data_IF_424312360738
#
_entry.id   IF_424312360738
#
_cell.length_a   1.000
_cell.length_b   1.000
_cell.length_c   1.000
_cell.angle_alpha   90.00
_cell.angle_beta   90.00
_cell.angle_gamma   90.00
#
_symmetry.space_group_name_H-M   'P 1'
#
loop_
_entity.id
_entity.type
_entity.pdbx_description
1 polymer ?
#
# COMPACT_ATOMS: atom_id res chain seq x y z
N UNK A 1 -28.68 40.79 -2.68
CA UNK A 1 -29.54 39.45 -2.57
C UNK A 1 -28.49 38.69 -1.84
N UNK A 2 -28.86 38.43 -0.77
CA UNK A 2 -27.95 37.58 0.02
C UNK A 2 -28.38 36.23 1.55
N UNK A 3 -29.68 36.01 1.46
CA UNK A 3 -30.58 35.00 2.34
C UNK A 3 -30.98 33.69 2.13
N UNK A 4 -31.04 33.74 0.37
CA UNK A 4 -31.34 32.57 -0.22
C UNK A 4 -30.95 31.25 -0.07
N UNK A 5 -29.48 30.85 0.06
CA UNK A 5 -28.42 30.02 -0.37
C UNK A 5 -28.58 28.87 0.58
N UNK A 6 -29.09 28.77 2.03
CA UNK A 6 -28.71 28.60 2.65
C UNK A 6 -30.40 27.02 3.21
N UNK A 7 -31.38 27.53 2.92
CA UNK A 7 -32.28 26.49 2.94
C UNK A 7 -32.72 25.09 2.36
N UNK A 8 -31.37 24.56 2.08
CA UNK A 8 -31.61 23.67 1.06
C UNK A 8 -30.66 22.17 1.82
N UNK A 9 -30.18 22.80 2.69
CA UNK A 9 -29.28 21.65 2.68
C UNK A 9 -29.61 20.35 4.20
N UNK A 10 -30.43 19.59 4.31
CA UNK A 10 -30.60 18.14 4.91
C UNK A 10 -29.65 17.57 4.85
N UNK A 11 -29.22 16.90 6.45
CA UNK A 11 -28.10 16.21 6.74
C UNK A 11 -28.01 14.82 5.67
N UNK A 12 -29.05 14.55 5.29
CA UNK A 12 -28.62 13.16 3.73
C UNK A 12 -28.30 14.24 2.52
N UNK A 13 -28.40 15.12 2.58
CA UNK A 13 -27.68 15.87 0.93
C UNK A 13 -26.35 16.46 1.29
N UNK A 14 -26.17 16.92 2.55
CA UNK A 14 -24.74 16.61 3.16
C UNK A 14 -23.94 15.58 3.22
N UNK A 15 -24.18 14.14 3.45
CA UNK A 15 -23.73 13.06 3.67
C UNK A 15 -23.83 12.62 2.17
N UNK A 16 -24.43 12.79 1.20
CA UNK A 16 -24.02 12.52 -0.11
C UNK A 16 -23.23 13.73 -0.91
N UNK A 17 -23.57 14.90 -0.67
CA UNK A 17 -22.24 15.59 -0.88
C UNK A 17 -21.05 15.56 -0.44
N UNK A 18 -20.42 15.33 0.48
CA UNK A 18 -19.35 14.59 0.71
C UNK A 18 -18.95 13.27 0.22
N UNK A 19 -19.78 12.36 -0.07
CA UNK A 19 -19.25 11.00 -0.36
C UNK A 19 -19.11 10.31 0.76
N UNK A 20 -18.97 10.52 1.88
CA UNK A 20 -18.31 9.91 2.93
C UNK A 20 -18.59 8.66 3.23
N UNK A 21 -18.36 7.33 3.57
CA UNK A 21 -18.29 5.94 4.17
C UNK A 21 -18.50 6.22 5.49
N UNK A 22 -19.51 5.37 6.19
CA UNK A 22 -19.65 4.82 7.47
C UNK A 22 -18.06 4.81 8.64
N UNK A 23 -17.30 4.39 7.95
CA UNK A 23 -16.25 3.85 8.14
C UNK A 23 -14.97 5.06 8.20
N UNK A 24 -15.44 6.23 7.58
CA UNK A 24 -14.55 7.16 7.34
C UNK A 24 -14.79 8.35 8.31
N UNK A 25 -16.24 7.83 8.55
CA UNK A 25 -16.46 8.73 9.40
C UNK A 25 -16.62 8.70 11.06
N UNK A 26 -16.53 7.24 11.19
CA UNK A 26 -16.16 6.65 12.67
C UNK A 26 -14.49 6.85 12.71
N UNK A 27 -13.74 6.57 12.00
CA UNK A 27 -12.51 6.93 12.23
C UNK A 27 -12.34 8.58 12.12
N UNK A 28 -13.11 9.72 11.31
CA UNK A 28 -12.58 10.65 12.06
C UNK A 28 -13.16 10.94 13.94
N UNK A 29 -14.45 10.30 13.93
CA UNK A 29 -14.86 10.83 15.43
C UNK A 29 -13.62 10.23 16.11
N UNK A 30 -13.65 8.63 16.07
CA UNK A 30 -11.80 8.10 17.12
C UNK A 30 -10.80 9.21 16.89
N UNK A 31 -10.46 9.93 15.95
CA UNK A 31 -9.76 10.78 15.93
C UNK A 31 -10.07 12.08 16.45
N UNK A 32 -10.78 12.72 17.00
CA UNK A 32 -10.92 14.00 18.12
C UNK A 32 -11.39 13.35 19.16
N UNK A 33 -11.82 12.44 19.60
CA UNK A 33 -11.75 11.57 20.71
C UNK A 33 -10.70 12.44 21.83
N UNK A 34 -9.91 12.12 21.74
CA UNK A 34 -8.38 12.43 22.92
C UNK A 34 -8.73 13.95 23.49
N UNK A 35 -8.61 14.57 22.22
CA UNK A 35 -8.54 16.16 22.44
C UNK A 35 -9.64 16.71 23.11
N UNK A 36 -10.79 16.24 22.63
CA UNK A 36 -12.21 16.90 23.46
C UNK A 36 -12.30 15.84 24.94
N UNK A 37 -12.09 14.81 25.20
CA UNK A 37 -11.78 14.48 26.88
C UNK A 37 -10.73 15.07 27.33
N UNK A 38 -9.74 15.56 27.58
CA UNK A 38 -8.79 15.92 28.07
C UNK A 38 -9.16 17.38 27.93
N UNK A 39 -9.92 18.29 26.86
CA UNK A 39 -10.09 19.36 27.16
C UNK A 39 -11.07 19.28 28.53
N UNK A 40 -12.33 18.58 28.32
CA UNK A 40 -13.45 18.37 29.73
C UNK A 40 -12.87 17.63 30.68
N UNK A 41 -11.55 16.96 30.66
CA UNK A 41 -11.22 16.31 31.74
C UNK A 41 -10.41 17.87 32.50
N UNK A 42 -10.13 18.70 32.20
CA UNK A 42 -9.35 19.80 32.46
C UNK A 42 -10.75 21.16 32.84
N UNK A 43 -11.60 20.96 32.80
CA UNK A 43 -12.86 21.72 33.58
C UNK A 43 -13.11 21.08 35.23
N UNK A 44 -12.64 20.02 35.44
CA UNK A 44 -12.52 19.68 37.09
C UNK A 44 -11.27 20.02 37.35
N UNK A 45 -11.59 20.98 38.74
CA UNK A 45 -10.61 21.72 39.76
C UNK A 45 -9.11 20.72 39.98
N UNK A 46 -9.33 19.46 40.31
CA UNK A 46 -8.63 18.73 40.74
C UNK A 46 -7.75 17.90 39.73
N UNK A 47 -7.75 18.31 38.29
CA UNK A 47 -7.12 17.99 37.72
C UNK A 47 -6.47 19.36 36.93
N UNK A 48 -7.24 20.29 36.82
CA UNK A 48 -6.25 21.49 36.57
C UNK A 48 -4.97 21.87 37.54
N UNK A 49 -5.49 21.54 38.91
CA UNK A 49 -4.42 21.94 39.94
C UNK A 49 -2.97 21.36 39.89
N UNK A 50 -3.32 19.82 38.64
CA UNK A 50 -2.37 19.06 38.49
C UNK A 50 -1.15 18.98 37.48
N UNK A 51 -1.67 20.14 37.02
CA UNK A 51 -0.61 20.57 35.73
C UNK A 51 -0.25 22.21 35.39
N UNK A 52 -1.31 23.14 36.30
CA UNK A 52 -1.62 24.26 36.43
C UNK A 52 -1.55 24.64 35.25
N UNK A 53 -0.61 25.69 34.82
CA UNK A 53 -0.83 26.63 33.57
C UNK A 53 -0.15 25.82 32.16
N UNK A 54 0.61 25.03 32.53
CA UNK A 54 0.86 23.57 31.69
C UNK A 54 -0.26 22.47 30.82
N UNK A 55 -1.13 22.82 31.42
CA UNK A 55 -2.58 21.84 31.15
C UNK A 55 -2.54 21.87 29.36
N UNK A 56 -2.60 23.12 28.59
CA UNK A 56 -2.81 23.33 27.36
C UNK A 56 -1.94 22.54 26.90
N UNK A 57 -1.13 21.61 26.85
CA UNK A 57 0.26 21.13 26.18
C UNK A 57 -0.61 19.55 26.21
N UNK A 58 -1.38 19.24 27.17
CA UNK A 58 -2.04 17.79 27.15
C UNK A 58 -3.05 17.26 26.16
N UNK A 59 -3.94 18.31 25.66
CA UNK A 59 -4.97 17.98 24.19
C UNK A 59 -3.87 17.95 23.13
N UNK A 60 -2.75 18.50 23.01
CA UNK A 60 -2.05 18.87 22.37
C UNK A 60 -0.96 17.43 21.71
N UNK A 61 -0.89 16.82 23.16
CA UNK A 61 -0.01 15.83 23.41
C UNK A 61 -0.78 14.44 22.55
N UNK A 62 -2.26 14.68 23.39
CA UNK A 62 -3.60 13.35 22.86
C UNK A 62 -3.59 13.45 21.22
N UNK A 63 -3.48 14.66 20.81
CA UNK A 63 -3.65 14.46 19.05
C UNK A 63 -2.26 13.72 18.64
N UNK A 64 -0.76 14.39 19.18
CA UNK A 64 0.63 13.79 18.80
C UNK A 64 0.50 12.60 18.55
N UNK A 65 -0.39 11.69 19.76
CA UNK A 65 -0.49 10.12 20.03
C UNK A 65 -0.50 9.72 18.95
N UNK A 66 -1.27 9.96 18.02
CA UNK A 66 -2.01 9.51 16.78
C UNK A 66 -2.85 8.18 17.04
N UNK A 67 -3.87 8.19 17.88
CA UNK A 67 -4.95 7.40 18.31
C UNK A 67 -5.77 6.22 17.47
N UNK A 68 -5.44 7.18 15.74
CA UNK A 68 -6.07 6.19 14.63
C UNK A 68 -5.54 4.71 14.24
N UNK A 69 -4.11 5.00 14.35
CA UNK A 69 -3.13 3.80 14.09
C UNK A 69 -3.74 2.30 14.53
N UNK A 70 -3.51 0.98 14.06
CA UNK A 70 -3.71 -0.27 14.29
C UNK A 70 -3.62 -0.24 15.47
N UNK A 71 -3.63 -1.45 16.53
CA UNK A 71 -3.25 -1.30 17.65
C UNK A 71 -1.90 -2.15 17.95
N UNK A 72 -1.57 -3.30 17.63
CA UNK A 72 -0.03 -3.72 17.51
C UNK A 72 0.89 -2.42 17.58
N UNK A 73 0.53 -1.58 16.33
CA UNK A 73 1.48 -0.51 15.96
C UNK A 73 1.46 0.41 16.67
N UNK A 74 0.81 1.22 17.12
CA UNK A 74 -0.04 2.28 18.49
C UNK A 74 0.86 1.64 19.15
N UNK A 75 0.69 0.26 19.99
CA UNK A 75 1.59 0.51 21.49
C UNK A 75 3.14 0.52 21.03
N UNK A 76 3.99 0.07 20.22
CA UNK A 76 5.38 -0.12 19.48
C UNK A 76 5.63 1.43 19.41
N UNK A 77 4.28 2.35 18.90
CA UNK A 77 4.84 4.02 18.49
C UNK A 77 4.76 4.65 19.79
N UNK A 78 3.65 4.26 20.68
CA UNK A 78 3.57 5.11 21.68
C UNK A 78 4.71 4.45 22.83
N UNK A 79 5.40 3.44 23.37
CA UNK A 79 6.09 3.02 23.61
C UNK A 79 7.75 3.81 23.68
N UNK A 80 8.03 3.63 22.49
CA UNK A 80 9.40 4.81 21.77
C UNK A 80 8.65 6.55 22.37
N UNK A 81 7.34 6.79 21.96
CA UNK A 81 7.09 8.18 22.28
C UNK A 81 7.06 8.80 23.68
N UNK A 82 6.98 7.28 24.84
CA UNK A 82 7.19 7.73 26.29
C UNK A 82 8.57 7.72 26.51
N UNK A 83 9.37 6.63 25.79
CA UNK A 83 10.62 6.95 25.77
C UNK A 83 11.33 7.98 25.69
N UNK A 84 11.27 8.46 24.47
CA UNK A 84 11.82 9.50 23.82
C UNK A 84 11.23 10.73 24.70
N UNK A 85 10.25 10.67 25.54
CA UNK A 85 9.65 12.11 26.37
C UNK A 85 11.09 11.93 27.45
N UNK A 86 10.75 10.86 28.12
CA UNK A 86 11.69 11.06 29.09
C UNK A 86 12.98 11.20 29.19
N UNK A 87 13.71 10.73 27.63
CA UNK A 87 14.95 11.06 27.14
C UNK A 87 15.01 12.87 26.76
N UNK A 88 14.10 13.25 26.58
CA UNK A 88 13.68 14.49 26.39
C UNK A 88 13.89 15.52 27.72
N UNK A 89 13.26 14.87 28.51
CA UNK A 89 13.09 15.41 30.08
C UNK A 89 14.39 15.18 30.84
N UNK A 90 15.45 14.23 30.33
CA UNK A 90 16.83 13.95 31.00
C UNK A 90 17.22 15.28 30.50
N UNK A 91 17.21 15.40 29.12
CA UNK A 91 17.89 16.32 28.60
C UNK A 91 17.62 18.02 28.68
N UNK A 92 16.55 18.25 29.04
CA UNK A 92 15.58 19.18 29.67
C UNK A 92 16.33 19.71 31.01
N UNK A 93 16.59 18.80 31.89
CA UNK A 93 17.33 18.78 33.09
C UNK A 93 18.69 19.32 32.76
N UNK A 94 19.25 18.60 32.52
CA UNK A 94 20.33 19.29 31.88
C UNK A 94 21.00 21.03 31.45
N UNK A 95 19.89 20.46 30.28
CA UNK A 95 20.13 21.67 29.52
C UNK A 95 19.50 23.05 30.45
N UNK A 96 18.68 22.89 31.36
CA UNK A 96 18.36 24.24 32.27
C UNK A 96 19.61 23.97 33.87
N UNK A 97 20.12 23.10 33.59
CA UNK A 97 20.92 23.47 34.65
C UNK A 97 22.34 23.99 34.33
N UNK A 98 23.17 24.19 32.87
CA UNK A 98 24.03 24.82 31.65
C UNK A 98 23.52 25.78 32.00
N UNK A 99 22.04 26.20 31.49
CA UNK A 99 21.62 27.53 31.67
C UNK A 99 21.74 28.72 32.55
N UNK A 100 21.32 28.00 33.39
CA UNK A 100 21.64 28.71 35.25
C UNK A 100 23.08 28.69 35.36
N UNK A 101 23.57 27.58 35.46
CA UNK A 101 24.76 28.04 35.47
C UNK A 101 25.78 29.03 35.09
N UNK A 102 25.00 29.37 33.11
CA UNK A 102 25.75 30.17 33.20
C UNK A 102 25.07 31.68 32.81
N UNK A 103 24.06 31.65 33.39
CA UNK A 103 23.66 32.84 34.58
C UNK A 103 24.24 33.24 35.29
N UNK A 104 24.43 32.54 36.54
CA UNK A 104 25.63 32.20 37.62
C UNK A 104 27.06 32.95 37.56
N UNK A 105 27.29 32.87 36.41
CA UNK A 105 28.66 32.94 36.20
C UNK A 105 29.07 34.65 35.17
N UNK A 106 27.60 35.26 34.56
CA UNK A 106 27.90 36.06 33.82
C UNK A 106 26.68 37.26 34.06
N UNK A 107 26.00 37.36 34.96
CA UNK A 107 25.22 38.22 36.24
C UNK A 107 26.27 39.29 36.56
N UNK A 108 26.17 40.37 37.02
CA UNK A 108 26.75 41.13 37.74
C UNK A 108 26.63 41.25 39.29
N UNK A 109 27.33 41.08 40.27
CA UNK A 109 27.09 40.83 41.46
C UNK A 109 26.45 41.66 41.98
N UNK A 110 25.25 41.63 42.42
CA UNK A 110 23.82 42.37 43.26
C UNK A 110 22.89 42.35 42.14
N UNK A 111 23.07 42.04 41.52
CA UNK A 111 21.58 42.13 40.21
C UNK A 111 20.67 41.41 40.39
N UNK A 112 19.40 41.16 40.02
CA UNK A 112 18.27 40.71 41.12
C UNK A 112 18.37 39.28 39.54
N UNK A 113 18.14 38.07 40.41
CA UNK A 113 17.59 36.67 39.83
C UNK A 113 16.85 36.15 38.90
N UNK A 114 15.90 37.51 39.19
CA UNK A 114 14.59 37.53 38.30
C UNK A 114 14.66 38.91 37.58
N UNK A 115 14.47 39.39 36.21
CA UNK A 115 13.74 39.95 35.62
C UNK A 115 15.12 40.35 34.51
N UNK A 116 16.52 40.25 34.48
CA UNK A 116 17.38 41.20 33.75
C UNK A 116 17.22 39.60 32.37
N UNK A 117 17.58 40.03 31.10
CA UNK A 117 18.05 39.85 29.60
C UNK A 117 19.49 38.66 30.06
N UNK A 118 19.63 37.98 29.83
CA UNK A 118 21.48 37.77 29.85
C UNK A 118 21.42 36.30 28.51
N UNK A 119 22.63 37.23 27.93
CA UNK A 119 23.03 36.68 26.91
C UNK A 119 23.33 35.27 27.02
N UNK A 120 24.45 34.77 27.87
CA UNK A 120 24.89 33.78 27.81
C UNK A 120 24.70 32.65 27.94
N UNK A 121 23.05 33.11 29.03
CA UNK A 121 22.29 31.53 29.47
C UNK A 121 21.49 31.70 28.55
N UNK A 122 21.25 32.87 27.82
CA UNK A 122 20.50 32.37 26.03
C UNK A 122 20.97 31.41 25.02
N UNK A 123 22.28 31.67 25.07
CA UNK A 123 23.11 31.31 24.19
C UNK A 123 23.21 29.55 24.17
N UNK A 124 23.48 29.45 25.70
CA UNK A 124 23.28 28.16 25.96
C UNK A 124 22.28 27.21 25.66
N UNK A 125 20.97 28.16 25.57
CA UNK A 125 19.50 27.23 25.35
C UNK A 125 19.54 27.21 23.96
N UNK A 126 20.46 28.24 23.42
CA UNK A 126 19.94 27.61 22.36
C UNK A 126 20.76 26.73 21.46
N UNK A 127 22.22 26.27 22.41
CA UNK A 127 23.19 25.52 21.07
C UNK A 127 21.63 24.14 22.06
N UNK A 128 21.52 23.92 23.29
CA UNK A 128 20.69 23.00 23.36
C UNK A 128 19.37 22.54 22.82
N UNK A 129 18.89 23.60 21.96
CA UNK A 129 17.79 23.07 21.44
C UNK A 129 17.69 22.87 20.28
N UNK A 130 19.03 23.98 19.81
CA UNK A 130 19.35 23.14 18.11
C UNK A 130 20.21 21.43 17.94
N UNK A 131 20.95 21.34 19.20
CA UNK A 131 21.50 20.21 18.89
C UNK A 131 20.56 19.34 19.24
N UNK A 132 19.74 19.02 20.37
CA UNK A 132 18.67 18.54 20.35
C UNK A 132 17.54 18.17 19.22
N UNK A 133 17.27 19.49 19.02
CA UNK A 133 16.10 19.34 17.71
C UNK A 133 17.01 18.75 16.28
N UNK A 134 17.91 19.14 15.75
CA UNK A 134 19.15 18.19 14.85
C UNK A 134 18.88 16.71 14.89
N UNK A 135 19.48 16.01 16.26
CA UNK A 135 19.12 14.66 16.69
C UNK A 135 17.58 13.93 16.10
N UNK A 136 17.10 14.89 17.04
CA UNK A 136 15.77 14.43 17.00
C UNK A 136 14.96 14.15 15.27
N UNK A 137 15.83 15.34 14.45
CA UNK A 137 15.26 15.70 12.96
C UNK A 137 15.94 14.53 12.26
N UNK A 138 17.45 14.13 12.70
CA UNK A 138 17.99 12.87 12.25
C UNK A 138 17.70 11.55 12.24
N UNK A 139 16.92 11.48 13.55
CA UNK A 139 16.60 9.84 13.84
C UNK A 139 15.36 9.91 13.26
N UNK A 140 14.22 11.19 12.86
CA UNK A 140 12.92 11.45 12.02
C UNK A 140 13.48 10.87 10.46
N UNK A 141 14.44 10.73 9.85
CA UNK A 141 14.76 11.10 9.00
C UNK A 141 14.96 9.69 8.36
N UNK A 142 15.69 8.52 9.26
CA UNK A 142 15.93 7.69 9.24
C UNK A 142 15.01 6.58 9.41
N UNK A 143 14.11 6.50 10.43
CA UNK A 143 13.04 5.86 9.97
C UNK A 143 11.42 6.08 10.15
N UNK A 144 11.21 7.13 9.28
CA UNK A 144 9.66 7.58 9.60
C UNK A 144 8.44 7.48 9.51
N UNK A 145 8.41 6.04 9.12
CA UNK A 145 7.03 5.64 9.48
C UNK A 145 6.91 5.03 11.34
N UNK A 146 8.07 5.04 12.22
CA UNK A 146 7.63 4.37 13.06
C UNK A 146 8.40 5.64 14.01
N UNK A 147 9.36 6.44 13.84
CA UNK A 147 9.98 7.76 14.75
C UNK A 147 8.96 9.01 14.73
N UNK A 148 8.33 9.58 13.67
CA UNK A 148 7.31 10.75 13.33
C UNK A 148 6.95 11.40 15.06
N UNK A 149 6.20 10.56 14.93
CA UNK A 149 5.49 10.99 17.00
C UNK A 149 5.85 10.58 17.69
N UNK A 150 7.01 9.94 18.22
CA UNK A 150 8.21 10.24 18.95
C UNK A 150 9.18 10.88 18.68
N UNK A 151 9.77 11.71 17.96
CA UNK A 151 10.09 12.28 17.41
C UNK A 151 9.73 13.83 17.46
N UNK A 152 8.09 13.93 17.19
CA UNK A 152 7.45 14.92 17.49
C UNK A 152 7.29 15.35 18.56
N UNK A 153 7.10 15.11 19.61
CA UNK A 153 6.76 14.94 20.88
C UNK A 153 8.12 15.23 21.78
N UNK A 154 9.25 14.82 21.62
CA UNK A 154 10.38 14.77 21.78
C UNK A 154 11.07 16.73 21.63
N UNK A 155 10.80 16.82 20.06
CA UNK A 155 11.09 18.25 19.69
C UNK A 155 9.82 19.57 19.96
N UNK A 156 8.51 18.82 20.54
CA UNK A 156 7.86 19.89 21.51
C UNK A 156 8.58 20.71 23.01
N UNK A 157 8.47 18.85 23.70
CA UNK A 157 9.39 19.14 24.70
C UNK A 157 10.42 19.78 25.03
N UNK A 158 11.28 19.52 24.12
CA UNK A 158 12.55 20.36 24.06
C UNK A 158 12.37 22.12 23.66
N UNK A 159 11.62 22.25 22.86
CA UNK A 159 11.24 23.58 22.32
C UNK A 159 10.55 24.74 23.34
N UNK A 160 9.29 23.86 24.10
CA UNK A 160 8.64 24.44 25.36
C UNK A 160 9.58 24.83 26.40
N UNK A 161 10.44 23.87 26.24
CA UNK A 161 11.61 23.94 28.05
C UNK A 161 12.53 24.83 27.55
N UNK A 162 13.43 24.98 26.70
CA UNK A 162 14.22 25.60 26.04
C UNK A 162 14.58 27.61 25.87
N UNK A 163 13.14 27.87 25.60
CA UNK A 163 12.27 28.94 25.18
C UNK A 163 12.26 29.56 26.82
N UNK A 164 12.16 28.88 27.33
CA UNK A 164 11.92 29.51 29.29
C UNK A 164 13.11 28.79 29.78
N UNK A 165 13.95 27.91 29.60
CA UNK A 165 14.91 28.06 30.32
C UNK A 165 15.61 29.33 31.07
N UNK A 166 16.28 30.08 30.01
CA UNK A 166 16.59 31.75 30.14
C UNK A 166 16.09 32.35 30.97
N UNK A 167 14.90 32.10 31.33
CA UNK A 167 14.11 33.08 32.39
C UNK A 167 13.83 32.35 33.70
N UNK A 168 14.25 31.33 33.77
CA UNK A 168 14.25 30.09 35.23
C UNK A 168 14.99 30.78 36.14
N UNK A 169 14.46 31.20 37.24
CA UNK A 169 15.44 31.68 38.34
C UNK A 169 16.24 30.60 39.19
N UNK A 170 15.93 29.54 39.63
CA UNK A 170 16.48 28.38 40.16
C UNK A 170 16.22 26.87 39.31
N UNK A 171 17.35 26.64 39.96
CA UNK A 171 16.90 24.96 39.31
C UNK A 171 16.04 24.20 39.63
N UNK A 172 15.73 24.37 41.15
CA UNK A 172 14.47 23.70 41.94
C UNK A 172 12.95 24.48 40.87
N UNK A 173 12.67 25.13 40.88
CA UNK A 173 12.05 26.37 40.03
C UNK A 173 12.30 25.16 38.51
N UNK A 174 13.32 25.18 37.85
CA UNK A 174 13.25 24.27 36.26
C UNK A 174 12.95 22.42 36.78
N UNK A 175 13.32 22.18 37.66
CA UNK A 175 13.38 20.78 37.68
C UNK A 175 11.46 20.80 37.81
N UNK A 176 11.11 21.53 38.80
CA UNK A 176 9.42 21.58 39.40
C UNK A 176 8.83 21.56 37.65
N UNK A 177 9.31 22.62 37.24
CA UNK A 177 9.01 22.90 35.50
C UNK A 177 8.55 21.78 35.06
N UNK A 178 10.12 20.91 34.51
CA UNK A 178 10.18 19.75 34.02
C UNK A 178 9.26 18.79 33.99
N UNK A 179 9.08 18.64 35.73
CA UNK A 179 7.49 17.48 36.35
C UNK A 179 6.82 18.31 36.11
N UNK A 180 5.96 19.17 35.99
CA UNK A 180 4.44 19.39 35.44
C UNK A 180 4.12 19.05 34.13
N UNK A 181 5.10 19.43 33.40
CA UNK A 181 5.30 19.67 31.55
C UNK A 181 5.33 17.74 31.65
N UNK A 182 6.27 17.07 32.07
CA UNK A 182 6.26 15.33 32.19
C UNK A 182 4.87 14.76 32.65
N UNK A 183 4.07 15.77 33.23
CA UNK A 183 2.81 14.82 33.90
C UNK A 183 1.80 15.68 33.07
N UNK A 184 1.68 16.85 31.76
CA UNK A 184 1.08 16.91 31.23
C UNK A 184 1.04 15.91 30.00
N UNK A 185 2.27 15.89 29.32
CA UNK A 185 2.74 14.79 28.30
C UNK A 185 2.10 13.44 28.64
N UNK A 186 2.22 12.89 29.50
CA UNK A 186 1.55 11.75 30.43
C UNK A 186 0.47 11.54 30.17
N UNK A 187 -0.40 12.20 30.86
CA UNK A 187 -2.26 12.52 30.60
C UNK A 187 -2.06 12.52 29.46
N UNK A 188 -2.28 13.11 28.42
CA UNK A 188 -2.21 13.26 27.09
C UNK A 188 -2.43 12.27 26.27
N UNK A 189 -0.87 11.21 26.51
CA UNK A 189 -0.96 9.73 26.28
C UNK A 189 -1.39 8.84 26.65
N UNK A 190 -2.14 8.93 28.15
CA UNK A 190 -2.79 7.84 28.71
C UNK A 190 -4.30 7.96 28.14
N UNK A 191 -4.73 9.29 27.57
CA UNK A 191 -6.14 9.49 27.43
C UNK A 191 -6.23 8.94 26.16
N UNK A 192 -5.21 8.93 24.97
CA UNK A 192 -5.32 8.63 23.71
C UNK A 192 -4.98 7.11 23.78
N UNK A 193 -4.13 6.48 24.73
CA UNK A 193 -4.09 4.98 24.60
C UNK A 193 -5.25 4.60 25.40
N UNK A 194 -6.30 5.15 26.32
CA UNK A 194 -7.62 4.41 26.41
C UNK A 194 -8.87 4.39 25.42
N UNK A 195 -8.74 5.71 24.42
CA UNK A 195 -9.00 5.54 23.28
C UNK A 195 -8.95 4.75 22.26
N UNK A 196 -7.32 5.10 22.18
CA UNK A 196 -7.16 3.84 21.19
C UNK A 196 -7.52 2.16 20.90
N UNK A 197 -7.72 1.96 22.46
CA UNK A 197 -7.88 0.68 22.90
C UNK A 197 -8.85 0.30 23.23
N UNK A 198 -9.79 1.34 23.84
CA UNK A 198 -11.29 1.14 23.86
C UNK A 198 -12.51 1.24 23.26
N UNK A 199 -12.21 2.39 22.20
CA UNK A 199 -13.26 3.13 21.52
C UNK A 199 -12.77 2.43 20.26
N UNK A 200 -13.72 1.38 19.81
CA UNK A 200 -13.32 1.31 18.24
C UNK A 200 -11.76 0.30 17.95
N UNK A 201 -11.42 -0.55 18.64
CA UNK A 201 -10.16 -0.95 18.97
C UNK A 201 -9.96 -1.77 17.17
N UNK A 202 -9.18 -0.94 16.52
CA UNK A 202 -8.56 -1.35 15.30
C UNK A 202 -7.77 -2.27 14.94
N UNK A 203 -7.54 -3.77 14.93
CA UNK A 203 -6.79 -4.62 14.51
C UNK A 203 -5.81 -4.72 13.16
N UNK A 204 -4.66 -4.81 13.75
CA UNK A 204 -3.89 -5.03 12.28
C UNK A 204 -3.95 -6.23 11.70
N UNK A 205 -4.90 -6.96 11.67
CA UNK A 205 -5.27 -8.60 11.07
C UNK A 205 -6.48 -7.72 10.39
N UNK A 206 -7.59 -7.30 11.23
CA UNK A 206 -8.67 -6.69 10.43
C UNK A 206 -8.61 -5.36 9.19
N UNK A 207 -7.48 -4.68 9.29
CA UNK A 207 -6.77 -3.86 8.24
C UNK A 207 -6.42 -4.50 7.28
N UNK A 208 -5.60 -5.76 7.50
CA UNK A 208 -5.26 -6.98 6.47
C UNK A 208 -6.52 -6.87 5.56
N UNK A 209 -7.63 -7.81 6.20
CA UNK A 209 -8.59 -8.69 6.06
C UNK A 209 -9.40 -7.05 4.72
N UNK A 210 -9.69 -6.06 5.52
CA UNK A 210 -10.32 -4.84 4.92
C UNK A 210 -9.37 -4.42 3.48
N UNK A 211 -8.32 -4.49 3.39
CA UNK A 211 -7.40 -4.39 1.92
C UNK A 211 -7.59 -5.58 1.80
N UNK A 212 -7.82 -7.35 1.89
CA UNK A 212 -8.22 -8.38 1.24
C UNK A 212 -9.39 -8.18 0.61
N UNK A 213 -10.57 -7.68 0.92
CA UNK A 213 -11.65 -7.89 0.40
C UNK A 213 -11.95 -7.03 -0.67
N UNK A 214 -11.08 -6.36 -1.01
CA UNK A 214 -11.36 -5.63 -2.88
C UNK A 214 -10.71 -6.65 -3.72
N UNK A 215 -9.46 -7.55 -3.12
CA UNK A 215 -8.55 -8.52 -4.53
C UNK A 215 -9.31 -8.91 -5.10
N UNK A 216 -10.69 -10.26 -4.85
CA UNK A 216 -11.05 -10.88 -5.77
C UNK A 216 -12.02 -10.04 -6.69
N UNK A 217 -12.38 -8.56 -6.81
CA UNK A 217 -13.10 -7.79 -7.53
C UNK A 217 -11.54 -7.19 -8.77
N UNK A 218 -10.55 -6.78 -7.93
CA UNK A 218 -9.62 -6.49 -9.18
C UNK A 218 -8.93 -7.81 -9.68
N UNK A 219 -9.01 -8.89 -9.22
CA UNK A 219 -8.53 -10.26 -9.73
C UNK A 219 -9.58 -10.29 -10.67
N UNK A 220 -11.05 -10.32 -11.21
CA UNK A 220 -11.64 -10.37 -12.10
C UNK A 220 -11.45 -9.02 -13.06
N UNK A 221 -11.50 -7.76 -12.36
CA UNK A 221 -10.82 -6.87 -13.77
C UNK A 221 -9.73 -6.68 -14.24
N UNK A 222 -8.55 -7.18 -13.87
CA UNK A 222 -7.15 -8.19 -14.20
C UNK A 222 -7.40 -8.99 -15.72
N UNK A 223 -8.72 -10.03 -15.23
CA UNK A 223 -8.60 -11.34 -16.37
C UNK A 223 -10.02 -11.27 -17.45
N UNK A 224 -10.93 -9.81 -16.78
CA UNK A 224 -11.40 -9.03 -17.89
C UNK A 224 -10.65 -8.04 -18.71
N UNK A 225 -9.69 -7.25 -18.27
CA UNK A 225 -8.97 -6.44 -19.21
C UNK A 225 -8.35 -8.00 -20.22
N UNK A 226 -7.69 -8.72 -19.98
CA UNK A 226 -6.89 -9.63 -20.64
C UNK A 226 -7.79 -10.21 -21.72
N UNK A 227 -9.15 -11.00 -21.25
CA UNK A 227 -9.84 -11.29 -22.01
C UNK A 227 -10.45 -10.31 -23.23
N UNK A 228 -10.67 -9.29 -22.77
CA UNK A 228 -10.97 -7.71 -23.72
C UNK A 228 -9.59 -7.42 -24.95
N UNK A 229 -8.74 -7.56 -24.19
CA UNK A 229 -7.37 -7.65 -24.90
C UNK A 229 -7.11 -8.58 -26.03
N UNK A 230 -7.63 -9.73 -25.81
CA UNK A 230 -6.96 -11.11 -26.62
C UNK A 230 -8.22 -10.77 -28.11
N UNK A 231 -9.45 -10.77 -27.49
CA UNK A 231 -10.29 -10.37 -28.35
C UNK A 231 -10.23 -9.05 -28.83
N UNK A 232 -9.80 -7.68 -28.54
CA UNK A 232 -9.15 -6.51 -29.67
C UNK A 232 -8.18 -7.39 -30.85
N UNK A 233 -7.48 -8.24 -30.22
CA UNK A 233 -6.47 -9.06 -30.94
C UNK A 233 -7.17 -9.49 -31.88
N UNK A 234 -8.49 -9.87 -32.63
CA UNK A 234 -8.81 -10.42 -33.14
C UNK A 234 -9.26 -9.57 -34.94
N UNK A 235 -9.60 -8.53 -34.44
CA UNK A 235 -9.90 -7.48 -35.21
C UNK A 235 -8.77 -6.46 -35.84
N UNK A 236 -8.08 -5.91 -34.63
CA UNK A 236 -7.20 -4.67 -35.40
C UNK A 236 -5.41 -5.43 -34.70
N UNK A 237 -5.61 -6.44 -34.20
CA UNK A 237 -4.25 -6.51 -33.54
C UNK A 237 -2.77 -7.13 -33.86
N UNK A 238 -1.73 -7.06 -33.43
CA UNK A 238 -0.87 -7.58 -33.99
C UNK A 238 -0.88 -9.25 -34.77
N UNK A 239 -1.42 -9.64 -33.70
CA UNK A 239 -1.91 -10.95 -34.42
C UNK A 239 -2.15 -10.86 -35.72
N UNK A 240 -2.76 -9.83 -36.77
CA UNK A 240 -3.68 -9.83 -38.18
C UNK A 240 -2.01 -9.51 -38.42
N UNK A 241 -1.49 -8.33 -38.05
CA UNK A 241 -0.01 -7.59 -38.81
C UNK A 241 1.07 -9.24 -38.71
N UNK A 242 1.32 -10.04 -37.62
CA UNK A 242 1.65 -11.30 -38.04
C UNK A 242 1.71 -11.77 -39.18
N UNK A 243 0.46 -12.35 -39.00
CA UNK A 243 0.27 -12.98 -39.83
C UNK A 243 -0.11 -12.67 -41.34
N UNK A 244 -0.17 -11.14 -41.73
CA UNK A 244 -0.02 -10.45 -42.95
C UNK A 244 1.69 -10.89 -43.49
N UNK A 245 2.54 -10.54 -42.57
CA UNK A 245 3.99 -10.52 -42.50
C UNK A 245 4.56 -12.24 -43.25
N UNK A 246 3.76 -13.13 -42.36
CA UNK A 246 4.11 -14.51 -42.41
C UNK A 246 3.59 -14.95 -44.31
N UNK A 247 2.43 -14.43 -44.42
CA UNK A 247 1.65 -14.44 -45.39
C UNK A 247 2.39 -13.97 -46.53
N UNK A 248 3.21 -12.89 -46.49
CA UNK A 248 3.26 -12.21 -47.65
C UNK A 248 4.79 -12.77 -47.95
N UNK A 249 5.29 -13.13 -47.12
CA UNK A 249 6.79 -14.13 -47.14
C UNK A 249 6.61 -15.07 -47.84
N UNK A 250 5.36 -15.86 -47.38
CA UNK A 250 4.71 -17.11 -48.26
C UNK A 250 4.78 -17.30 -49.99
N UNK A 251 4.12 -15.86 -49.94
CA UNK A 251 3.34 -15.66 -51.36
C UNK A 251 4.77 -15.11 -52.48
N UNK A 252 6.02 -14.15 -51.72
CA UNK A 252 6.67 -13.64 -52.48
C UNK A 252 7.92 -14.69 -52.69
N UNK A 253 7.99 -16.13 -52.29
CA UNK A 253 9.30 -17.08 -52.13
C UNK A 253 8.26 -17.63 -53.06
N UNK A 254 7.30 -17.65 -53.66
CA UNK A 254 6.41 -18.51 -54.68
C UNK A 254 5.73 -17.54 -56.02
N UNK A 255 6.54 -16.46 -55.82
CA UNK A 255 5.97 -15.57 -57.63
C UNK A 255 7.31 -14.63 -57.23
N UNK A 256 8.18 -15.41 -58.47
CA UNK A 256 8.95 -13.95 -59.85
C UNK A 256 7.82 -13.81 -60.71
N UNK A 257 6.75 -12.66 -60.48
CA UNK A 257 6.27 -12.23 -60.88
C UNK A 257 6.04 -10.72 -60.81
N UNK A 258 6.69 -9.89 -61.93
CA UNK A 258 6.76 -8.67 -61.90
C UNK A 258 5.36 -7.72 -62.03
N UNK A 259 5.97 -6.60 -60.72
CA UNK A 259 4.74 -5.63 -61.01
C UNK A 259 4.64 -4.35 -60.10
N UNK A 260 4.46 -3.62 -60.50
CA UNK A 260 4.28 -1.85 -59.82
C UNK A 260 3.39 -1.69 -59.27
N UNK A 261 3.60 -1.55 -57.68
CA UNK A 261 2.54 -0.54 -56.74
C UNK A 261 3.15 0.88 -56.02
N UNK A 262 2.02 1.39 -56.03
CA UNK A 262 2.55 2.67 -56.17
C UNK A 262 2.88 3.24 -54.83
N UNK A 263 3.73 4.60 -54.57
CA UNK A 263 4.45 4.11 -53.71
C UNK A 263 3.71 5.49 -52.70
N UNK A 264 2.28 5.52 -52.37
CA UNK A 264 1.89 6.88 -51.48
C UNK A 264 0.58 6.44 -50.95
N UNK A 265 0.86 5.17 -49.64
CA UNK A 265 -0.25 5.16 -48.47
C UNK A 265 0.36 4.57 -47.59
N UNK A 266 1.33 5.43 -47.09
CA UNK A 266 2.95 4.22 -45.96
C UNK A 266 2.17 4.96 -44.58
N UNK A 267 0.51 5.11 -44.04
CA UNK A 267 0.41 5.56 -42.54
C UNK A 267 1.39 4.52 -41.77
N UNK A 268 2.09 5.07 -41.05
CA UNK A 268 2.21 4.37 -39.58
C UNK A 268 1.57 4.18 -38.94
N UNK A 269 1.35 2.45 -38.61
CA UNK A 269 0.27 1.96 -37.87
C UNK A 269 0.66 2.51 -36.10
N UNK A 270 -0.66 2.93 -35.87
CA UNK A 270 0.06 3.59 -34.11
C UNK A 270 0.39 2.39 -33.56
N UNK A 271 0.99 2.95 -32.55
CA UNK A 271 1.80 1.34 -32.17
C UNK A 271 1.46 1.14 -30.70
N UNK A 272 0.38 1.93 -30.17
CA UNK A 272 0.17 1.83 -28.95
C UNK A 272 -0.87 0.76 -28.47
N UNK A 273 -0.54 -0.61 -28.86
CA UNK A 273 -0.28 -2.02 -28.27
C UNK A 273 -0.14 -2.13 -26.47
N UNK A 274 -0.06 -1.16 -25.89
CA UNK A 274 -0.28 -1.09 -24.53
C UNK A 274 -1.43 -0.84 -23.67
N UNK A 275 -2.18 -2.18 -23.28
CA UNK A 275 -3.56 -1.86 -22.82
C UNK A 275 -3.33 -1.12 -21.13
N UNK A 276 -3.72 0.12 -21.05
CA UNK A 276 -3.11 0.83 -19.35
C UNK A 276 -4.40 -0.22 -18.59
N UNK A 277 -5.25 -0.39 -18.88
CA UNK A 277 -6.20 -1.01 -17.39
C UNK A 277 -5.41 -2.31 -17.08
N UNK A 278 -5.12 -2.95 -17.63
CA UNK A 278 -4.03 -4.04 -17.69
C UNK A 278 -3.30 -3.24 -16.47
N UNK A 279 -1.91 -2.55 -17.09
CA UNK A 279 -1.08 -2.03 -15.97
C UNK A 279 -1.50 -1.22 -14.53
N UNK A 280 -2.97 -0.76 -15.07
CA UNK A 280 -3.75 -0.45 -13.80
C UNK A 280 -4.26 -1.44 -12.87
N UNK A 281 -4.67 -2.61 -13.23
CA UNK A 281 -5.00 -3.49 -12.22
C UNK A 281 -3.87 -4.42 -11.79
N UNK A 282 -2.62 -4.74 -12.79
CA UNK A 282 -1.63 -4.90 -11.72
C UNK A 282 -1.31 -4.00 -10.83
N UNK A 283 -1.25 -2.70 -10.92
CA UNK A 283 -0.48 -1.91 -10.04
C UNK A 283 -1.63 -2.21 -8.57
N UNK A 284 -3.20 -1.81 -9.14
CA UNK A 284 -3.76 -2.50 -7.54
C UNK A 284 -3.86 -3.29 -7.41
N UNK A 285 -3.47 -4.35 -7.73
CA UNK A 285 -2.52 -5.60 -7.05
C UNK A 285 -1.66 -5.42 -6.09
N UNK A 286 -0.60 -4.86 -7.22
CA UNK A 286 0.60 -4.87 -6.25
C UNK A 286 0.60 -3.71 -5.03
N UNK A 287 -0.58 -2.53 -4.97
CA UNK A 287 -0.53 -1.80 -4.10
C UNK A 287 -0.98 -2.75 -2.78
N UNK A 288 -2.67 -3.68 -3.21
CA UNK A 288 -2.86 -4.64 -2.16
C UNK A 288 -1.65 -5.06 -1.02
N UNK A 289 -0.94 -6.04 -2.45
CA UNK A 289 0.45 -6.83 -1.56
C UNK A 289 0.85 -5.65 -0.98
N UNK A 290 1.47 -4.67 -1.37
CA UNK A 290 2.62 -3.36 -0.85
C UNK A 290 1.88 -3.86 0.85
N UNK A 291 0.44 -3.09 1.08
CA UNK A 291 0.03 -2.67 1.96
C UNK A 291 -0.61 -3.87 3.23
N UNK A 292 -0.62 -5.20 2.85
CA UNK A 292 -0.68 -6.27 3.35
C UNK A 292 0.91 -6.56 4.12
N UNK A 293 1.92 -6.81 3.46
CA UNK A 293 3.40 -7.04 3.81
C UNK A 293 3.47 -6.00 4.88
N UNK A 294 3.61 -4.13 4.82
CA UNK A 294 3.41 -3.67 5.64
C UNK A 294 2.89 -3.84 7.26
N UNK A 295 1.31 -3.96 7.05
CA UNK A 295 0.66 -4.31 8.46
C UNK A 295 0.99 -5.94 8.53
N UNK A 296 1.51 -6.96 7.96
CA UNK A 296 2.07 -7.84 8.56
C UNK A 296 2.77 -8.35 9.06
N UNK A 297 4.04 -7.74 9.76
CA UNK A 297 5.03 -7.72 10.97
C UNK A 297 3.84 -7.38 12.11
N UNK A 298 3.40 -6.32 12.30
CA UNK A 298 2.22 -5.87 13.16
C UNK A 298 1.09 -7.27 13.62
N UNK A 299 0.93 -7.43 12.78
CA UNK A 299 -0.51 -8.43 12.96
C UNK A 299 0.34 -9.96 13.25
N UNK A 300 1.82 -10.31 12.86
CA UNK A 300 1.88 -11.50 13.98
C UNK A 300 2.36 -11.52 15.17
N UNK A 301 2.59 -10.10 16.06
CA UNK A 301 2.64 -9.93 17.15
C UNK A 301 1.83 -9.39 17.96
N UNK A 302 0.21 -9.29 17.17
CA UNK A 302 -1.07 -8.86 17.72
C UNK A 302 -1.61 -10.21 18.43
N UNK A 303 -1.80 -10.39 19.64
CA UNK A 303 -2.83 -11.40 20.60
C UNK A 303 -4.29 -10.82 20.09
N UNK A 304 -4.46 -12.05 19.26
CA UNK A 304 -5.98 -11.82 18.52
C UNK A 304 -6.78 -13.20 19.21
N UNK A 305 -7.84 -12.88 19.68
CA UNK A 305 -8.92 -14.50 19.50
C UNK A 305 -10.19 -14.05 18.35
N UNK A 306 -9.61 -15.71 17.62
CA UNK A 306 -10.34 -15.58 16.22
C UNK A 306 -9.71 -16.86 15.67
N UNK A 307 -9.99 -17.58 14.36
CA UNK A 307 -9.84 -18.51 13.75
C UNK A 307 -8.98 -18.97 12.72
N UNK A 308 -8.24 -17.59 12.50
CA UNK A 308 -6.62 -17.90 11.59
C UNK A 308 -5.66 -17.38 12.63
N UNK A 309 -4.57 -18.13 13.02
CA UNK A 309 -3.60 -18.47 12.90
C UNK A 309 -2.67 -16.84 12.55
N UNK A 310 -1.22 -16.95 13.35
CA UNK A 310 -0.35 -16.00 12.11
C UNK A 310 -0.07 -16.95 11.21
N UNK A 311 0.32 -18.13 11.60
CA UNK A 311 1.02 -18.52 10.44
C UNK A 311 0.05 -19.50 9.04
N UNK A 312 -1.17 -19.10 9.57
CA UNK A 312 -2.22 -19.06 8.27
C UNK A 312 -2.35 -18.00 7.56
N UNK A 313 -1.80 -16.90 8.13
CA UNK A 313 -2.50 -15.47 8.01
C UNK A 313 -0.82 -15.48 6.62
N UNK A 314 0.37 -15.52 6.81
CA UNK A 314 1.41 -15.72 6.49
C UNK A 314 1.19 -16.39 5.12
N UNK A 315 0.79 -17.73 5.55
CA UNK A 315 0.41 -18.73 4.74
C UNK A 315 -0.54 -18.66 3.50
N UNK A 316 -1.49 -17.86 3.54
CA UNK A 316 -2.63 -17.07 2.57
C UNK A 316 -2.00 -16.03 2.07
N UNK A 317 -1.22 -15.23 2.73
CA UNK A 317 -0.46 -13.85 2.03
C UNK A 317 0.53 -14.80 0.99
N UNK A 318 1.07 -15.63 0.79
CA UNK A 318 2.02 -16.42 -0.02
C UNK A 318 0.90 -16.96 -0.68
N UNK A 319 0.38 -17.18 -0.56
CA UNK A 319 -0.42 -17.94 -1.79
C UNK A 319 -1.50 -17.19 -2.98
N UNK A 320 -1.85 -15.99 -2.17
CA UNK A 320 -1.88 -14.93 -2.83
C UNK A 320 -0.77 -14.12 -3.60
N UNK A 321 0.43 -14.00 -3.29
CA UNK A 321 1.35 -13.74 -3.98
C UNK A 321 2.15 -14.61 -4.80
N UNK A 322 1.99 -15.90 -4.83
CA UNK A 322 2.17 -16.93 -5.98
C UNK A 322 1.00 -17.05 -7.03
N UNK A 323 -0.34 -16.73 -6.37
CA UNK A 323 -1.18 -16.33 -7.54
C UNK A 323 -0.85 -15.18 -7.95
N UNK A 324 -0.93 -13.95 -7.41
CA UNK A 324 -0.15 -12.87 -8.28
C UNK A 324 1.04 -12.69 -9.59
N UNK A 325 2.02 -13.80 -9.07
CA UNK A 325 3.02 -13.88 -10.06
C UNK A 325 2.50 -14.48 -10.99
N UNK A 326 1.74 -15.36 -10.87
CA UNK A 326 0.90 -16.23 -12.02
C UNK A 326 0.21 -15.17 -12.83
N UNK A 327 -0.89 -14.51 -12.28
CA UNK A 327 -1.70 -13.19 -13.07
C UNK A 327 -0.59 -12.10 -13.83
N UNK A 328 0.38 -11.99 -13.09
CA UNK A 328 1.18 -11.18 -13.67
C UNK A 328 1.88 -11.69 -14.72
N UNK A 329 2.29 -12.83 -15.21
CA UNK A 329 2.83 -13.05 -16.04
C UNK A 329 1.64 -13.46 -17.04
N UNK A 330 0.81 -13.98 -17.27
CA UNK A 330 -0.46 -13.69 -18.30
C UNK A 330 -0.67 -12.49 -18.63
N UNK A 331 -0.63 -11.32 -17.66
CA UNK A 331 -0.40 -10.00 -17.93
C UNK A 331 0.47 -9.49 -18.48
N UNK A 332 1.91 -10.16 -18.97
CA UNK A 332 2.57 -9.76 -19.65
C UNK A 332 2.60 -10.09 -21.49
N UNK A 333 1.65 -10.90 -21.54
CA UNK A 333 1.25 -11.09 -23.33
C UNK A 333 1.09 -10.44 -23.96
N UNK A 334 0.66 -8.65 -23.52
CA UNK A 334 0.45 -7.97 -24.66
C UNK A 334 1.99 -7.47 -25.29
N UNK A 335 3.53 -7.51 -24.47
CA UNK A 335 4.14 -7.30 -24.18
C UNK A 335 5.00 -7.61 -24.82
N UNK A 336 5.08 -9.18 -25.09
CA UNK A 336 5.68 -10.38 -25.31
C UNK A 336 5.04 -10.24 -27.19
N UNK A 337 4.03 -10.16 -27.36
CA UNK A 337 3.15 -9.84 -28.90
C UNK A 337 3.77 -8.61 -29.37
N UNK A 338 4.02 -7.67 -28.79
CA UNK A 338 4.65 -6.68 -29.13
C UNK A 338 6.52 -6.69 -29.06
N UNK A 339 6.66 -7.08 -28.27
CA UNK A 339 8.32 -8.09 -28.72
C UNK A 339 8.36 -8.44 -30.42
N UNK A 340 7.63 -9.48 -30.65
CA UNK A 340 7.65 -10.59 -31.35
C UNK A 340 7.18 -9.64 -32.65
N UNK A 341 6.42 -8.84 -33.05
CA UNK A 341 5.83 -7.92 -33.97
C UNK A 341 7.73 -7.09 -34.62
N UNK A 342 7.77 -6.12 -32.93
CA UNK A 342 8.88 -5.41 -33.25
C UNK A 342 10.21 -6.08 -33.53
N UNK A 343 10.34 -7.34 -33.32
CA UNK A 343 11.31 -8.28 -34.12
C UNK A 343 11.31 -8.67 -35.59
N UNK A 344 10.24 -8.20 -36.16
CA UNK A 344 10.41 -8.36 -37.81
C UNK A 344 10.44 -7.23 -38.50
N UNK A 345 11.91 -6.91 -38.83
CA UNK A 345 11.57 -5.69 -39.77
C UNK A 345 11.72 -6.25 -41.35
N UNK A 346 11.06 -5.36 -41.80
CA UNK A 346 10.38 -5.75 -43.71
C UNK A 346 12.04 -6.07 -44.39
N UNK A 347 12.73 -7.32 -44.27
CA UNK A 347 14.00 -7.43 -44.98
C UNK A 347 14.06 -7.10 -46.64
N UNK A 348 14.10 -6.13 -46.95
CA UNK A 348 14.04 -5.24 -48.18
C UNK A 348 15.01 -4.16 -48.51
N UNK A 349 15.58 -3.71 -47.16
CA UNK A 349 16.49 -2.26 -47.57
C UNK A 349 17.78 -2.45 -47.13
N UNK A 350 18.63 -2.92 -47.91
CA UNK A 350 20.23 -3.52 -47.54
C UNK A 350 20.88 -3.59 -48.84
N UNK A 351 20.78 -2.79 -49.82
CA UNK A 351 22.13 -2.70 -50.91
C UNK A 351 21.67 -1.23 -51.44
N UNK A 352 22.08 -0.14 -51.96
CA UNK A 352 23.66 -0.06 -52.20
C UNK A 352 25.31 -0.25 -51.34
N UNK A 353 25.90 0.19 -52.24
CA UNK A 353 27.65 -0.67 -51.73
C UNK A 353 28.34 0.75 -51.12
N UNK A 354 28.86 0.37 -50.21
CA UNK A 354 29.87 1.57 -49.96
C UNK A 354 31.19 0.97 -48.79
N UNK A 355 31.88 0.41 -49.58
CA UNK A 355 32.82 -0.31 -48.86
C UNK A 355 33.55 -1.02 -48.09
N UNK A 356 34.36 -2.15 -48.33
CA UNK A 356 35.34 -2.55 -47.23
C UNK A 356 35.23 -3.89 -46.49
N UNK A 357 35.19 -5.19 -46.51
CA UNK A 357 35.94 -6.44 -46.24
C UNK A 357 36.42 -5.91 -44.68
N UNK A 358 35.97 -7.35 -44.05
CA UNK A 358 36.83 -8.05 -42.90
C UNK A 358 36.34 -9.31 -42.68
N UNK A 359 37.01 -10.29 -43.56
CA UNK A 359 36.80 -11.81 -43.06
C UNK A 359 36.28 -12.61 -42.13
N UNK A 360 36.23 -13.87 -42.30
CA UNK A 360 36.03 -14.86 -40.87
C UNK A 360 34.73 -15.31 -40.72
N UNK A 361 34.18 -16.58 -41.17
CA UNK A 361 34.80 -17.92 -41.16
C UNK A 361 35.12 -18.15 -39.19
N UNK A 362 35.09 -19.38 -38.73
CA UNK A 362 34.35 -20.77 -39.41
C UNK A 362 33.07 -21.12 -38.77
N UNK A 363 32.68 -22.28 -38.88
CA UNK A 363 32.09 -23.03 -39.90
C UNK A 363 30.77 -23.18 -40.04
N UNK A 364 29.42 -24.67 -40.24
CA UNK A 364 29.68 -26.23 -40.12
C UNK A 364 29.33 -26.68 -41.16
N UNK A 365 29.47 -28.14 -41.32
CA UNK A 365 28.79 -28.60 -42.73
C UNK A 365 27.75 -29.16 -42.64
N UNK A 366 26.56 -29.61 -43.56
CA UNK A 366 26.18 -30.61 -44.55
C UNK A 366 25.86 -31.61 -44.09
N UNK A 367 24.06 -31.51 -43.61
CA UNK A 367 22.83 -32.10 -44.93
C UNK A 367 21.70 -32.70 -44.10
N UNK A 368 20.89 -33.15 -45.00
CA UNK A 368 20.17 -32.89 -46.21
C UNK A 368 19.31 -32.31 -46.32
N UNK A 369 18.48 -32.22 -47.72
CA UNK A 369 17.71 -31.97 -48.04
C UNK A 369 16.52 -33.16 -47.29
N UNK A 370 15.05 -32.72 -46.81
CA UNK A 370 13.97 -33.66 -47.16
C UNK A 370 13.12 -32.77 -47.29
N UNK A 371 13.09 -32.45 -49.03
CA UNK A 371 12.09 -33.40 -49.93
C UNK A 371 10.10 -33.29 -49.20
N UNK A 372 9.32 -33.10 -50.14
CA UNK A 372 8.16 -32.06 -50.06
C UNK A 372 7.03 -33.38 -49.53
N UNK A 373 6.28 -33.37 -48.32
CA UNK A 373 5.11 -33.84 -48.24
C UNK A 373 4.34 -33.45 -47.53
N UNK A 374 3.49 -33.08 -48.21
CA UNK A 374 1.87 -33.12 -48.53
C UNK A 374 1.50 -32.90 -47.34
N UNK A 375 1.26 -31.25 -46.78
CA UNK A 375 0.78 -31.22 -45.76
C UNK A 375 0.21 -29.59 -46.25
N UNK A 376 -0.95 -29.05 -47.07
CA UNK A 376 -1.60 -28.21 -46.91
C UNK A 376 -2.47 -28.40 -45.45
N UNK A 377 -2.13 -27.96 -44.73
CA UNK A 377 -2.64 -27.29 -43.51
C UNK A 377 -3.97 -25.87 -44.11
N UNK A 378 -4.79 -26.13 -43.94
CA UNK A 378 -5.99 -25.00 -44.72
C UNK A 378 -5.79 -24.29 -43.70
N UNK A 379 -5.61 -22.58 -44.44
CA UNK A 379 -5.34 -21.57 -43.66
C UNK A 379 -7.23 -21.11 -42.62
N UNK A 380 -7.83 -21.60 -42.69
CA UNK A 380 -9.14 -22.39 -41.40
C UNK A 380 -8.64 -22.20 -40.09
N UNK A 381 -7.92 -23.42 -40.07
CA UNK A 381 -7.19 -24.10 -38.69
C UNK A 381 -6.51 -23.03 -38.07
N UNK A 382 -6.39 -21.48 -38.61
CA UNK A 382 -5.00 -20.75 -38.00
C UNK A 382 -6.34 -19.43 -37.19
N UNK A 383 -7.17 -19.28 -37.93
CA UNK A 383 -8.48 -18.10 -37.26
C UNK A 383 -9.34 -18.71 -36.05
N UNK A 384 -9.09 -20.04 -35.96
CA UNK A 384 -9.53 -21.24 -34.50
C UNK A 384 -9.05 -20.75 -33.60
N UNK A 385 -7.62 -20.05 -33.41
CA UNK A 385 -6.81 -20.49 -32.64
C UNK A 385 -7.29 -19.26 -31.53
N UNK A 386 -7.65 -18.04 -31.55
CA UNK A 386 -8.14 -17.17 -30.61
C UNK A 386 -9.29 -17.05 -29.74
N UNK A 387 -10.55 -17.91 -30.71
CA UNK A 387 -12.02 -18.23 -29.84
C UNK A 387 -11.60 -19.21 -29.18
N UNK A 388 -11.53 -20.65 -29.11
CA UNK A 388 -11.04 -21.57 -28.10
C UNK A 388 -9.83 -20.65 -27.06
N UNK A 389 -9.07 -19.83 -27.36
CA UNK A 389 -8.20 -19.26 -26.36
C UNK A 389 -8.88 -17.83 -25.41
N UNK A 390 -10.02 -18.12 -26.12
CA UNK A 390 -11.14 -16.36 -25.18
C UNK A 390 -12.06 -17.95 -24.33
N UNK A 391 -12.25 -18.47 -25.01
CA UNK A 391 -13.49 -19.60 -24.16
C UNK A 391 -12.84 -20.35 -22.89
N UNK A 392 -11.52 -20.84 -23.45
CA UNK A 392 -10.84 -21.17 -22.16
C UNK A 392 -10.25 -20.51 -21.06
N UNK A 393 -9.83 -19.15 -21.52
CA UNK A 393 -9.81 -17.59 -20.31
C UNK A 393 -10.94 -17.51 -19.87
N UNK A 394 -12.41 -17.13 -20.29
CA UNK A 394 -13.27 -16.99 -19.99
C UNK A 394 -14.13 -18.37 -18.65
N UNK A 395 -13.82 -19.59 -18.94
CA UNK A 395 -13.96 -20.77 -18.32
C UNK A 395 -12.90 -20.73 -17.29
N UNK A 396 -11.54 -20.14 -17.65
CA UNK A 396 -10.37 -20.43 -16.11
C UNK A 396 -10.85 -19.07 -15.15
N UNK A 397 -11.60 -17.72 -15.66
CA UNK A 397 -11.76 -16.61 -14.85
C UNK A 397 -13.05 -17.02 -14.14
N UNK A 398 -14.17 -17.55 -14.93
CA UNK A 398 -15.33 -18.28 -14.23
C UNK A 398 -14.79 -19.09 -13.16
N UNK A 399 -13.94 -20.24 -13.05
CA UNK A 399 -13.09 -20.78 -12.32
C UNK A 399 -12.22 -20.22 -11.02
N UNK A 400 -11.81 -19.51 -11.71
CA UNK A 400 -10.48 -18.48 -10.65
C UNK A 400 -11.82 -17.65 -9.68
N UNK A 401 -12.53 -16.82 -10.74
CA UNK A 401 -13.34 -16.13 -9.42
C UNK A 401 -14.20 -16.49 -8.63
N UNK A 402 -14.81 -18.04 -8.89
CA UNK A 402 -15.50 -19.09 -7.81
C UNK A 402 -14.66 -19.48 -7.03
N UNK A 403 -13.25 -20.30 -7.50
CA UNK A 403 -12.52 -20.26 -6.16
C UNK A 403 -11.83 -19.73 -4.78
N UNK A 404 -11.54 -17.98 -5.54
CA UNK A 404 -10.99 -16.78 -4.18
C UNK A 404 -12.33 -16.70 -3.55
N UNK A 405 -13.43 -16.55 -4.30
CA UNK A 405 -14.50 -16.09 -3.65
C UNK A 405 -15.55 -17.36 -2.80
N UNK A 406 -15.18 -18.48 -2.91
CA UNK A 406 -15.47 -19.34 -1.80
C UNK A 406 -14.04 -19.48 -0.62
N UNK A 407 -13.18 -19.49 -0.80
CA UNK A 407 -11.83 -19.28 -0.08
C UNK A 407 -12.19 -18.66 0.83
N UNK A 408 -12.55 -17.07 0.15
CA UNK A 408 -12.98 -15.77 0.65
C UNK A 408 -13.93 -15.98 2.08
N UNK A 409 -14.47 -16.58 1.62
CA UNK A 409 -16.13 -17.15 2.57
C UNK A 409 -15.55 -18.05 4.01
N UNK A 410 -15.06 -19.36 3.08
CA UNK A 410 -14.58 -20.02 4.30
C UNK A 410 -13.84 -19.53 5.38
N UNK A 411 -12.54 -18.83 4.92
CA UNK A 411 -12.23 -17.84 5.75
C UNK A 411 -12.45 -16.76 6.19
N UNK A 412 -13.81 -16.66 6.15
CA UNK A 412 -14.25 -15.58 6.86
C UNK A 412 -13.69 -14.16 6.75
N UNK A 413 -12.81 -13.96 5.54
CA UNK A 413 -12.70 -12.26 5.06
C UNK A 413 -13.50 -11.52 4.73
N UNK A 414 -14.37 -12.28 3.67
CA UNK A 414 -15.60 -11.60 3.72
C UNK A 414 -16.82 -12.39 3.51
N UNK A 415 -18.11 -11.69 4.25
CA UNK A 415 -19.54 -12.40 4.19
C UNK A 415 -19.93 -12.66 2.92
N UNK A 416 -20.87 -13.61 2.77
CA UNK A 416 -21.51 -14.52 1.25
C UNK A 416 -22.47 -13.02 0.65
N UNK A 417 -22.82 -11.89 1.51
CA UNK A 417 -23.35 -10.63 1.00
C UNK A 417 -22.74 -9.70 0.48
N UNK A 418 -20.89 -9.89 0.45
CA UNK A 418 -20.40 -9.34 -0.29
C UNK A 418 -20.19 -9.29 -1.79
N UNK A 419 -20.48 -10.83 -2.19
CA UNK A 419 -20.16 -11.00 -3.56
C UNK A 419 -22.22 -12.11 -3.50
N UNK A 420 -22.72 -11.37 -3.68
CA UNK A 420 -24.15 -11.99 -3.74
C UNK A 420 -24.81 -12.01 -5.42
N UNK A 421 -24.34 -11.02 -5.96
CA UNK A 421 -24.98 -10.91 -7.35
C UNK A 421 -24.11 -12.31 -8.12
N UNK A 422 -23.12 -12.95 -7.42
CA UNK A 422 -22.47 -13.99 -8.56
C UNK A 422 -23.30 -15.43 -7.82
N UNK A 423 -23.04 -15.50 -6.35
CA UNK A 423 -23.56 -17.16 -6.24
C UNK A 423 -25.15 -17.25 -6.34
N UNK A 424 -25.87 -16.35 -7.02
CA UNK A 424 -26.91 -16.83 -6.84
C UNK A 424 -27.71 -17.54 -8.55
N UNK A 425 -26.46 -17.63 -9.23
CA UNK A 425 -26.30 -18.31 -10.34
C UNK A 425 -25.94 -19.88 -10.61
N UNK A 426 -25.28 -20.25 -9.27
CA UNK A 426 -25.23 -21.44 -9.05
C UNK A 426 -25.29 -21.85 -7.35
N UNK A 427 -26.27 -22.58 -7.51
CA UNK A 427 -26.83 -23.47 -6.45
C UNK A 427 -25.32 -24.62 -6.68
N UNK A 428 -24.42 -24.62 -5.48
CA UNK A 428 -23.68 -25.73 -5.64
C UNK A 428 -24.52 -26.76 -4.44
N UNK A 429 -25.30 -27.95 -5.20
CA UNK A 429 -25.86 -28.63 -4.24
C UNK A 429 -25.11 -28.85 -3.41
N UNK A 430 -25.40 -29.24 -1.94
CA UNK A 430 -24.69 -29.22 -0.98
C UNK A 430 -25.07 -30.74 -0.44
N UNK A 431 -23.92 -31.71 -1.72
CA UNK A 431 -23.37 -33.06 -1.21
C UNK A 431 -22.22 -33.20 -0.64
N UNK A 432 -22.70 -33.49 1.19
CA UNK A 432 -21.65 -33.00 1.85
C UNK A 432 -21.01 -34.67 2.15
N UNK A 433 -20.17 -34.82 1.29
CA UNK A 433 -19.01 -36.06 1.51
C UNK A 433 -18.84 -36.36 2.70
N UNK A 434 -19.13 -36.53 4.08
CA UNK A 434 -19.07 -36.86 5.15
C UNK A 434 -17.72 -38.40 4.85
N UNK A 435 -16.43 -38.26 5.33
CA UNK A 435 -15.02 -38.99 4.88
C UNK A 435 -15.53 -40.58 4.99
N UNK A 436 -16.79 -41.21 5.76
CA UNK A 436 -16.75 -42.53 5.40
C UNK A 436 -17.60 -43.20 3.95
N UNK A 437 -17.98 -41.98 3.02
CA UNK A 437 -18.30 -42.26 1.42
C UNK A 437 -17.25 -42.47 0.79
N UNK A 438 -15.78 -42.08 1.26
CA UNK A 438 -14.71 -41.98 0.51
C UNK A 438 -13.68 -43.55 0.68
N UNK A 439 -14.08 -44.04 1.96
CA UNK A 439 -13.70 -45.98 2.37
C UNK A 439 -14.37 -46.78 1.03
N UNK A 440 -15.81 -46.79 0.91
CA UNK A 440 -16.47 -47.49 0.56
C UNK A 440 -16.26 -47.84 -0.91
N UNK A 441 -15.66 -46.49 -1.40
CA UNK A 441 -15.81 -46.06 -3.16
C UNK A 441 -13.86 -46.78 -3.15
N UNK A 442 -12.76 -46.93 -2.14
CA UNK A 442 -11.50 -47.63 -2.36
C UNK A 442 -12.05 -49.64 -1.58
N UNK A 443 -12.75 -49.74 -1.37
CA UNK A 443 -12.51 -50.82 -0.63
C UNK A 443 -13.75 -51.98 -1.25
N UNK A 444 -14.68 -51.73 -2.17
CA UNK A 444 -15.49 -52.19 -3.28
C UNK A 444 -14.87 -52.58 -4.48
N UNK A 445 -13.66 -52.68 -4.97
CA UNK A 445 -13.06 -53.05 -5.90
C UNK A 445 -12.05 -54.32 -5.76
N UNK A 446 -12.52 -54.87 -4.99
CA UNK A 446 -11.21 -56.31 -4.57
C UNK A 446 -11.31 -57.58 -4.15
N UNK A 447 -12.75 -57.98 -5.14
CA UNK A 447 -13.35 -59.71 -4.94
C UNK A 447 -14.26 -59.57 -6.23
N UNK A 448 -14.70 -61.26 -6.51
CA UNK A 448 -13.52 -62.07 -7.40
C UNK A 448 -14.89 -62.93 -7.60
N UNK A 449 -15.01 -63.75 -8.28
CA UNK A 449 -15.29 -65.15 -9.31
C UNK A 449 -16.93 -64.01 -9.95
#
# INVERSE_FOLDING_TARGET
>A
MAKARLRGWTPKKIWQALGMDKHTFLMMLKGALPPTIVICMFQASPVANLTQNYGYITPIMAVIAQCLLPRAKYMKIMLFTALATCVSASLCCLGIYCTIKAREHTSQPGAPPTGGYNSSASAVAAIWFLFAIWVANSLRAWHPNELQSPMASFSVFIAVTMTRAPTMPTLSFGLTYVRLLLIAFLIGFAVATGVSLIIFPTTSRSVIFHQLRGYPAVVKSLLDQQISYVKSTESDGPWKITRMATIVRRATLGSLGTGNVDEHSAKEPATTFESPGLKAAIGKISAIHSRVNAEMHYAKQEVVWGTLSAEDLETLVSLLRSLFLSLAGVAMLPRIFKRLTKAIPPQGAATDAGNLESLRQEDITTSPIVEDSLYETPETTQEHFVRPLCDRLETAKALVNSGIQHAFVTLQISKPKDFATVIRGRRFTQTIVTPLKLLELIQGRGRKC
#
